data_IF_114302130746
#
_entry.id   IF_114302130746
#
_cell.length_a   1.000
_cell.length_b   1.000
_cell.length_c   1.000
_cell.angle_alpha   90.00
_cell.angle_beta   90.00
_cell.angle_gamma   90.00
#
_symmetry.space_group_name_H-M   'P 1'
#
loop_
_entity.id
_entity.type
_entity.pdbx_description
1 polymer ?
#
# COMPACT_ATOMS: atom_id res chain seq x y z
N UNK A 1 10.00 -11.76 -4.71
CA UNK A 1 10.90 -10.69 -5.09
C UNK A 1 10.29 -9.68 -4.30
N UNK A 2 10.84 -9.06 -3.49
CA UNK A 2 10.41 -8.12 -2.68
C UNK A 2 9.95 -6.78 -3.59
N UNK A 3 9.42 -5.78 -3.78
CA UNK A 3 8.87 -4.58 -3.94
C UNK A 3 8.21 -3.68 -2.77
N UNK A 4 8.24 -2.06 -3.15
CA UNK A 4 7.85 -1.27 -2.51
C UNK A 4 5.99 -0.90 -3.22
N UNK A 5 4.96 -0.60 -2.18
CA UNK A 5 4.30 0.02 -2.82
C UNK A 5 3.96 1.16 -1.81
N UNK A 6 3.38 2.12 -3.01
CA UNK A 6 2.48 3.38 -2.05
C UNK A 6 1.09 2.89 -1.85
N UNK A 7 0.62 3.31 -1.06
CA UNK A 7 -0.84 3.55 -0.59
C UNK A 7 -1.28 4.64 -0.52
N UNK A 8 -1.69 5.24 -1.25
CA UNK A 8 -2.78 6.53 -1.16
C UNK A 8 -4.00 6.54 -0.11
N UNK A 9 -3.75 7.01 0.87
CA UNK A 9 -4.94 7.32 2.03
C UNK A 9 -5.98 7.95 1.55
N UNK A 10 -6.02 9.14 0.83
CA UNK A 10 -7.07 9.82 0.07
C UNK A 10 -7.67 8.73 -0.68
N UNK A 11 -7.00 8.32 -1.76
CA UNK A 11 -7.54 7.61 -2.55
C UNK A 11 -8.36 6.73 -1.84
N UNK A 12 -7.72 5.47 -1.01
CA UNK A 12 -8.52 4.55 -0.48
C UNK A 12 -9.78 5.09 0.35
N UNK A 13 -9.75 6.41 1.18
CA UNK A 13 -10.77 6.67 1.55
C UNK A 13 -12.30 7.06 0.92
N UNK A 14 -11.56 8.06 -0.13
CA UNK A 14 -12.40 7.98 -1.62
C UNK A 14 -13.47 6.56 -1.60
N UNK A 15 -12.91 5.70 -1.71
CA UNK A 15 -13.48 4.28 -1.99
C UNK A 15 -14.08 4.01 -1.07
N UNK A 16 -14.07 4.45 0.04
CA UNK A 16 -15.21 3.55 2.14
C UNK A 16 -14.10 3.21 1.91
N UNK A 17 -12.98 2.94 1.76
CA UNK A 17 -11.74 1.59 2.82
C UNK A 17 -11.76 2.36 4.03
N UNK A 18 -12.28 1.83 5.38
CA UNK A 18 -11.96 2.23 6.59
C UNK A 18 -11.30 1.16 7.22
N UNK A 19 -10.70 0.30 6.88
CA UNK A 19 -9.44 -0.76 7.06
C UNK A 19 -7.84 0.00 7.44
N UNK A 20 -7.81 -0.13 8.34
CA UNK A 20 -6.11 -0.03 8.64
C UNK A 20 -5.40 -0.40 7.15
N UNK A 21 -4.05 0.30 6.36
CA UNK A 21 -3.65 0.30 5.25
C UNK A 21 -2.94 -0.86 5.15
N UNK A 22 -2.16 -1.44 6.41
CA UNK A 22 -1.85 -2.78 6.41
C UNK A 22 -3.03 -3.87 6.39
N UNK A 23 -3.81 -3.52 6.76
CA UNK A 23 -5.06 -4.85 6.95
C UNK A 23 -5.48 -4.77 5.54
N UNK A 24 -5.99 -4.04 4.71
CA UNK A 24 -6.55 -3.96 3.47
C UNK A 24 -5.52 -4.77 2.51
N UNK A 25 -4.29 -4.27 2.78
CA UNK A 25 -3.25 -4.56 2.04
C UNK A 25 -2.99 -5.89 2.22
N UNK A 26 -2.94 -6.87 3.19
CA UNK A 26 -2.92 -7.60 3.64
C UNK A 26 -4.43 -8.76 3.33
N UNK A 27 -5.20 -8.22 3.01
CA UNK A 27 -6.55 -8.90 2.82
C UNK A 27 -6.70 -8.88 1.26
N UNK A 28 -5.42 -8.18 0.36
CA UNK A 28 -5.48 -8.40 -0.92
C UNK A 28 -4.20 -9.31 -1.35
N UNK A 29 -3.89 -10.30 -0.57
CA UNK A 29 -3.18 -11.52 -0.14
C UNK A 29 -1.95 -11.11 -0.22
N UNK A 30 -1.47 -9.65 -0.22
CA UNK A 30 -0.34 -9.20 -0.14
C UNK A 30 0.27 -9.22 1.15
N UNK A 31 1.95 -9.82 0.70
CA UNK A 31 2.36 -10.25 2.39
C UNK A 31 3.28 -8.33 2.91
N UNK A 32 2.99 -8.20 3.79
CA UNK A 32 3.78 -6.51 4.14
C UNK A 32 4.90 -6.68 5.40
N UNK A 33 5.87 -6.33 4.71
CA UNK A 33 6.94 -6.62 5.51
C UNK A 33 7.81 -5.51 6.19
N UNK A 34 7.43 -4.64 6.06
CA UNK A 34 7.51 -3.11 6.51
C UNK A 34 6.85 -2.30 5.86
N UNK A 35 6.65 -0.88 6.57
CA UNK A 35 5.69 0.06 6.39
C UNK A 35 6.24 1.55 6.97
N UNK A 36 6.04 2.36 6.45
CA UNK A 36 6.84 4.19 6.98
C UNK A 36 5.36 4.85 6.21
N UNK A 37 4.55 5.57 6.95
CA UNK A 37 3.65 7.11 6.76
C UNK A 37 4.62 7.81 6.40
N UNK A 38 4.33 8.59 5.60
CA UNK A 38 4.62 9.88 5.36
C UNK A 38 3.91 10.80 5.02
N UNK A 39 3.69 12.37 6.10
CA UNK A 39 3.09 12.91 6.01
C UNK A 39 2.25 13.99 5.15
N UNK A 40 3.37 14.35 4.56
CA UNK A 40 3.18 15.84 3.29
C UNK A 40 2.59 14.59 2.34
N UNK A 41 2.90 13.40 1.81
CA UNK A 41 1.99 13.00 1.32
C UNK A 41 1.24 12.24 1.01
N UNK A 42 0.23 12.14 2.46
CA UNK A 42 -0.61 11.67 2.69
C UNK A 42 -0.72 9.83 2.46
N UNK A 43 -0.11 9.25 2.10
CA UNK A 43 0.40 8.02 1.75
C UNK A 43 1.40 7.35 2.70
N UNK A 44 1.11 5.95 2.44
CA UNK A 44 2.13 4.33 3.16
C UNK A 44 2.96 4.22 1.91
N UNK A 45 4.34 3.65 2.47
CA UNK A 45 4.59 3.33 1.58
C UNK A 45 5.09 1.64 2.52
N UNK A 46 4.98 0.65 1.88
CA UNK A 46 4.96 -0.53 2.27
C UNK A 46 6.02 -1.48 1.12
N UNK A 47 7.35 -2.62 1.87
CA UNK A 47 7.85 -3.30 1.65
C UNK A 47 7.01 -4.60 1.15
N UNK A 48 6.48 -5.11 0.35
CA UNK A 48 5.87 -6.13 0.17
C UNK A 48 6.39 -7.27 -0.74
N UNK A 49 5.55 -8.85 -0.37
CA UNK A 49 5.82 -9.41 -1.55
C UNK A 49 4.21 -9.85 -1.92
N UNK A 50 4.42 -10.93 -3.07
CA UNK A 50 2.85 -11.79 -3.77
C UNK A 50 2.07 -10.42 -3.90
N UNK A 51 2.76 -9.79 -4.82
CA UNK A 51 1.53 -8.56 -5.56
C UNK A 51 0.75 -9.60 -6.47
N UNK A 52 -0.41 -8.93 -6.76
CA UNK A 52 -1.66 -9.81 -7.30
C UNK A 52 -1.28 -8.83 -9.07
N UNK A 53 -2.04 -9.69 -10.02
CA UNK A 53 -1.72 -9.23 -11.03
C UNK A 53 -2.50 -7.87 -11.26
N UNK A 54 -3.56 -7.21 -10.87
CA UNK A 54 -4.06 -5.84 -10.51
C UNK A 54 -4.41 -5.33 -9.37
N UNK A 55 -3.65 -4.27 -9.14
CA UNK A 55 -3.74 -3.21 -7.99
C UNK A 55 -4.67 -2.50 -7.88
N UNK A 56 -5.54 -2.35 -7.03
CA UNK A 56 -6.21 -1.40 -6.82
C UNK A 56 -5.74 -0.14 -6.88
N UNK A 57 -6.43 1.08 -7.81
CA UNK A 57 -6.25 2.20 -7.91
C UNK A 57 -5.36 3.40 -6.93
N UNK A 58 -6.11 2.80 -5.44
CA UNK A 58 -5.08 3.56 -4.77
C UNK A 58 -3.84 3.28 -4.35
N UNK A 59 -3.23 1.95 -4.68
CA UNK A 59 -2.36 1.42 -4.86
C UNK A 59 -1.06 0.95 -5.81
N UNK A 60 -0.13 2.04 -5.78
CA UNK A 60 0.91 1.86 -6.63
C UNK A 60 1.87 0.97 -6.26
N UNK A 61 3.11 1.02 -7.07
CA UNK A 61 4.50 0.61 -7.09
C UNK A 61 5.56 1.54 -6.93
N UNK A 62 6.46 1.69 -6.45
CA UNK A 62 7.24 2.94 -6.13
C UNK A 62 8.98 2.63 -5.59
N UNK A 63 9.32 3.36 -6.32
CA UNK A 63 10.90 3.53 -6.30
C UNK A 63 11.58 3.73 -4.86
N UNK A 64 10.59 3.86 -4.03
CA UNK A 64 10.89 4.16 -2.96
C UNK A 64 11.79 3.38 -2.06
N UNK A 65 12.91 3.79 -1.34
CA UNK A 65 14.04 2.94 -0.61
C UNK A 65 13.74 2.87 1.09
N UNK A 66 13.63 1.65 1.59
CA UNK A 66 13.54 1.38 3.04
C UNK A 66 14.70 1.41 3.49
#
# INVERSE_FOLDING_TARGET
MKKVIRYDLIGSYKKEIKLHPQKQVESLGIEVHRYRGEPIGDCIFMLVSNLPLNLPEYIELSDYKF
#
